data_IF_728568544425
#
_entry.id   IF_728568544425
#
_cell.length_a   1.000
_cell.length_b   1.000
_cell.length_c   1.000
_cell.angle_alpha   90.00
_cell.angle_beta   90.00
_cell.angle_gamma   90.00
#
_symmetry.space_group_name_H-M   'P 1'
#
loop_
_entity.id
_entity.type
_entity.pdbx_description
1 polymer ?
#
# COMPACT_ATOMS: atom_id res chain seq x y z
N UNK A 1 30.41 17.95 10.56
CA UNK A 1 29.16 18.99 9.51
C UNK A 1 28.03 18.91 9.09
N UNK A 2 27.26 19.50 8.54
CA UNK A 2 25.99 19.72 8.37
C UNK A 2 26.27 19.56 7.55
N UNK A 3 25.26 18.14 6.66
CA UNK A 3 25.47 18.16 5.45
C UNK A 3 23.65 18.64 4.48
N UNK A 4 24.14 19.27 3.48
CA UNK A 4 22.47 19.95 2.86
C UNK A 4 22.15 19.17 1.67
N UNK A 5 20.61 19.02 1.78
CA UNK A 5 19.72 18.54 0.43
C UNK A 5 18.70 19.86 -0.12
N UNK A 6 18.11 19.20 -0.97
CA UNK A 6 17.10 19.76 -1.79
C UNK A 6 15.73 19.51 -0.80
N UNK A 7 16.03 17.85 -0.85
CA UNK A 7 15.11 17.02 -0.35
C UNK A 7 15.72 15.86 0.85
N UNK A 8 14.85 16.00 1.94
CA UNK A 8 15.25 14.70 2.96
C UNK A 8 13.96 14.18 2.93
N UNK A 9 14.24 12.78 2.65
CA UNK A 9 12.68 11.94 2.70
C UNK A 9 13.30 10.50 4.68
N UNK A 10 12.12 10.64 4.80
CA UNK A 10 12.84 9.85 6.25
C UNK A 10 11.39 8.74 5.94
N UNK A 11 12.04 7.42 5.88
CA UNK A 11 11.38 6.15 5.37
C UNK A 11 11.88 5.83 4.25
N UNK A 12 12.61 4.33 4.24
CA UNK A 12 13.25 3.67 2.78
C UNK A 12 11.81 2.77 2.42
N UNK A 13 10.71 2.67 2.41
CA UNK A 13 9.69 1.09 2.47
C UNK A 13 9.66 1.91 0.99
N UNK A 14 7.92 1.38 0.44
CA UNK A 14 7.75 1.62 -1.16
C UNK A 14 7.36 3.04 -0.96
N UNK A 15 7.14 3.65 -0.57
CA UNK A 15 6.48 4.66 -0.38
C UNK A 15 7.60 5.39 -0.77
N UNK A 16 8.33 5.79 0.16
CA UNK A 16 9.52 6.76 0.63
C UNK A 16 11.05 6.46 -0.68
N UNK A 17 11.18 5.13 -0.86
CA UNK A 17 12.28 4.60 -2.22
C UNK A 17 11.33 5.17 -3.50
N UNK A 18 10.24 5.11 -3.45
CA UNK A 18 9.16 5.05 -4.76
C UNK A 18 10.19 7.11 -5.18
N UNK A 19 9.45 7.81 -3.89
CA UNK A 19 10.14 9.28 -4.36
C UNK A 19 11.23 9.80 -4.44
N UNK A 20 11.99 8.74 -3.31
CA UNK A 20 13.60 9.05 -3.76
C UNK A 20 13.85 8.84 -5.08
N UNK A 21 13.44 7.81 -5.72
CA UNK A 21 13.68 7.18 -7.14
C UNK A 21 12.99 8.36 -7.97
N UNK A 22 12.05 8.88 -7.87
CA UNK A 22 11.42 10.09 -8.91
C UNK A 22 12.30 11.22 -9.01
N UNK A 23 12.29 11.51 -7.59
CA UNK A 23 13.26 12.99 -7.43
C UNK A 23 14.41 12.59 -8.07
N UNK A 24 14.88 11.70 -7.86
CA UNK A 24 16.68 11.46 -7.91
C UNK A 24 16.66 11.21 -9.88
N UNK A 25 15.76 10.68 -10.32
CA UNK A 25 15.07 10.70 -11.73
C UNK A 25 15.42 12.17 -12.53
N UNK A 26 14.84 12.87 -11.91
CA UNK A 26 14.47 14.32 -12.07
C UNK A 26 16.26 15.33 -11.43
N UNK A 27 17.02 15.02 -10.83
CA UNK A 27 17.96 15.27 -10.64
C UNK A 27 17.92 16.30 -9.75
N UNK A 28 16.91 15.75 -8.42
CA UNK A 28 16.49 16.49 -7.35
C UNK A 28 17.81 16.06 -6.60
N UNK A 29 18.39 16.80 -5.65
CA UNK A 29 19.46 16.51 -4.46
C UNK A 29 18.84 16.20 -3.17
N UNK A 30 18.31 14.27 -2.87
CA UNK A 30 17.57 13.85 -2.43
C UNK A 30 18.84 12.75 -1.37
N UNK A 31 18.49 13.14 0.17
CA UNK A 31 18.83 11.99 1.23
C UNK A 31 17.72 11.24 1.63
N UNK A 32 17.85 10.00 1.17
CA UNK A 32 16.79 9.27 1.51
C UNK A 32 17.34 8.22 3.14
N UNK A 33 16.77 8.59 4.03
CA UNK A 33 17.35 8.17 5.48
C UNK A 33 16.48 7.30 5.79
N UNK A 34 16.67 5.78 6.50
CA UNK A 34 15.93 4.61 7.28
C UNK A 34 16.41 4.22 8.32
N UNK A 35 16.12 3.54 9.50
CA UNK A 35 16.26 3.01 10.32
C UNK A 35 16.92 1.91 10.41
N UNK A 36 16.70 1.33 8.87
CA UNK A 36 17.15 -0.25 8.69
C UNK A 36 18.30 -0.07 7.14
N UNK A 37 18.74 -0.52 7.51
CA UNK A 37 19.21 -1.50 5.27
C UNK A 37 18.48 -2.74 5.30
N UNK A 38 17.91 -2.23 3.97
CA UNK A 38 16.71 -3.37 3.42
C UNK A 38 17.10 -4.70 3.47
N UNK A 39 17.04 -5.73 3.26
CA UNK A 39 17.02 -7.08 2.97
C UNK A 39 17.13 -6.96 1.42
N UNK A 40 17.96 -7.04 0.45
CA UNK A 40 17.99 -7.22 -0.58
C UNK A 40 17.83 -8.11 -1.64
N UNK A 41 18.71 -9.51 -0.72
CA UNK A 41 18.71 -10.90 -1.07
C UNK A 41 17.83 -11.85 0.04
N UNK A 42 17.51 -12.64 -0.51
CA UNK A 42 16.93 -13.93 0.11
C UNK A 42 17.34 -15.47 -0.64
N UNK A 43 16.59 -16.53 0.05
CA UNK A 43 16.36 -17.63 -0.55
C UNK A 43 15.02 -18.24 -1.15
N UNK A 44 14.99 -18.72 -2.60
CA UNK A 44 14.06 -18.71 -3.06
C UNK A 44 13.14 -19.33 -2.20
N UNK A 45 12.82 -20.03 -1.66
CA UNK A 45 12.00 -21.11 -0.78
C UNK A 45 11.25 -19.95 0.30
N UNK A 46 12.18 -18.44 0.05
CA UNK A 46 11.44 -18.37 1.59
C UNK A 46 10.02 -17.27 0.87
N UNK A 47 9.38 -16.88 1.72
CA UNK A 47 8.19 -15.83 1.45
C UNK A 47 8.09 -14.83 2.14
N UNK A 48 7.84 -13.53 1.77
CA UNK A 48 7.83 -12.36 2.76
C UNK A 48 6.20 -12.49 3.18
N UNK A 49 6.00 -12.47 4.81
CA UNK A 49 4.71 -12.29 5.15
C UNK A 49 3.40 -11.49 5.12
N UNK A 50 3.93 -10.39 4.60
CA UNK A 50 3.90 -9.08 3.86
C UNK A 50 3.66 -8.71 2.64
N UNK A 51 2.71 -9.19 1.24
CA UNK A 51 2.19 -8.36 0.32
C UNK A 51 1.36 -7.65 0.62
N UNK A 52 1.35 -7.08 -1.05
CA UNK A 52 0.61 -6.13 -1.62
C UNK A 52 0.05 -5.92 -3.40
N UNK A 53 -1.26 -5.73 -3.27
CA UNK A 53 -2.22 -6.00 -4.71
C UNK A 53 -1.69 -5.21 -5.08
N UNK A 54 -0.61 -4.67 -6.28
CA UNK A 54 -0.88 -3.78 -7.09
C UNK A 54 -1.68 -3.68 -8.16
N UNK A 55 -2.08 -2.27 -8.01
CA UNK A 55 -2.61 -1.95 -9.24
C UNK A 55 -2.22 -1.48 -10.66
N UNK A 56 -2.75 -1.35 -11.86
CA UNK A 56 -2.07 -0.95 -12.88
C UNK A 56 -1.54 0.53 -13.00
N UNK A 57 -2.36 1.47 -11.82
CA UNK A 57 -1.52 2.76 -11.91
C UNK A 57 -0.20 2.84 -11.30
N UNK A 58 -0.31 1.75 -10.27
CA UNK A 58 1.26 1.54 -9.36
C UNK A 58 1.99 0.58 -10.33
N UNK A 59 1.76 -0.45 -11.26
CA UNK A 59 2.39 -0.98 -11.97
C UNK A 59 3.49 0.53 -12.85
N UNK A 60 2.74 1.46 -13.60
CA UNK A 60 2.94 2.18 -14.55
C UNK A 60 3.95 2.72 -13.63
N UNK A 61 3.62 3.60 -12.38
CA UNK A 61 4.49 4.40 -11.95
C UNK A 61 6.02 3.54 -11.52
N UNK A 62 6.05 2.18 -11.28
CA UNK A 62 7.15 1.49 -11.15
C UNK A 62 8.15 1.05 -12.75
N UNK A 63 7.28 1.24 -13.75
CA UNK A 63 7.56 1.22 -15.11
C UNK A 63 7.90 2.29 -15.19
N UNK A 64 7.39 3.60 -14.97
CA UNK A 64 8.17 4.74 -15.86
C UNK A 64 9.43 4.90 -14.58
N UNK A 65 9.86 4.67 -13.60
CA UNK A 65 11.01 4.52 -13.11
C UNK A 65 12.17 3.41 -12.86
N UNK A 66 11.90 2.93 -13.92
CA UNK A 66 12.63 1.52 -14.77
C UNK A 66 13.02 0.65 -13.48
N UNK A 67 11.65 0.44 -12.29
CA UNK A 67 11.78 -0.25 -11.06
C UNK A 67 11.47 -1.86 -11.56
N UNK A 68 10.07 -1.72 -12.48
CA UNK A 68 9.20 -3.43 -12.42
C UNK A 68 9.96 -4.32 -13.19
N UNK A 69 10.80 -4.49 -13.71
CA UNK A 69 12.28 -5.03 -14.29
C UNK A 69 12.48 -6.17 -13.45
N UNK A 70 13.41 -5.30 -12.41
CA UNK A 70 14.00 -5.87 -11.23
C UNK A 70 13.18 -6.31 -10.14
N UNK A 71 12.16 -6.08 -10.38
CA UNK A 71 10.40 -7.02 -9.81
C UNK A 71 10.14 -8.18 -9.80
N UNK A 72 9.88 -7.95 -11.44
CA UNK A 72 9.69 -9.31 -12.33
C UNK A 72 10.64 -10.37 -12.21
N UNK A 73 12.19 -10.06 -11.89
CA UNK A 73 13.55 -10.73 -11.74
C UNK A 73 12.79 -11.52 -10.35
N UNK A 74 12.88 -11.01 -9.37
CA UNK A 74 12.59 -11.51 -7.90
C UNK A 74 11.61 -12.30 -7.51
N UNK A 75 10.61 -11.35 -8.49
CA UNK A 75 8.99 -12.71 -8.84
C UNK A 75 7.81 -11.84 -8.07
N UNK A 76 6.90 -11.54 -9.24
CA UNK A 76 5.57 -10.61 -8.92
C UNK A 76 4.39 -11.89 -9.33
N UNK A 77 3.47 -11.89 -9.58
CA UNK A 77 2.47 -12.81 -9.31
C UNK A 77 1.16 -12.29 -9.61
N UNK A 78 1.35 -11.96 -11.09
CA UNK A 78 -0.11 -11.69 -12.12
C UNK A 78 -1.45 -12.23 -11.75
N UNK A 79 -2.61 -11.33 -11.27
CA UNK A 79 -3.68 -12.46 -10.95
C UNK A 79 -4.68 -11.75 -12.33
N UNK A 80 -5.40 -12.48 -12.69
CA UNK A 80 -6.30 -12.37 -13.75
C UNK A 80 -7.94 -12.47 -13.83
N UNK A 81 -8.37 -13.19 -12.72
CA UNK A 81 -9.66 -13.00 -11.85
C UNK A 81 -9.58 -12.69 -10.36
N UNK A 82 -10.67 -11.80 -10.31
CA UNK A 82 -11.22 -11.49 -8.36
C UNK A 82 -13.16 -12.06 -8.16
N UNK A 83 -12.51 -12.84 -7.41
CA UNK A 83 -14.41 -13.22 -7.03
C UNK A 83 -14.48 -12.99 -5.24
N UNK A 84 -15.74 -12.22 -5.46
CA UNK A 84 -15.78 -11.65 -4.25
C UNK A 84 -17.36 -11.96 -3.66
N UNK A 85 -17.73 -12.85 -2.34
CA UNK A 85 -18.99 -13.15 -1.92
C UNK A 85 -18.79 -13.19 -0.76
N UNK A 86 -20.20 -13.25 0.03
CA UNK A 86 -21.06 -13.51 0.99
C UNK A 86 -20.93 -14.65 1.41
N UNK A 87 -20.82 -14.89 2.80
CA UNK A 87 -20.86 -15.95 3.66
C UNK A 87 -22.28 -16.42 4.32
N UNK A 88 -23.20 -14.94 4.50
CA UNK A 88 -24.53 -15.27 4.56
C UNK A 88 -25.59 -15.04 3.70
N UNK A 89 -25.06 -14.82 2.10
CA UNK A 89 -26.21 -14.72 1.35
C UNK A 89 -25.30 -15.05 -0.08
N UNK A 90 -26.20 -15.08 -0.93
CA UNK A 90 -26.11 -15.56 -2.39
C UNK A 90 -25.20 -14.09 -3.08
N UNK A 91 -24.75 -13.11 -2.38
CA UNK A 91 -24.20 -12.13 -3.02
C UNK A 91 -22.65 -12.56 -3.82
N UNK A 92 -22.68 -12.35 -5.03
CA UNK A 92 -21.49 -12.76 -5.63
C UNK A 92 -21.09 -11.83 -6.25
N UNK A 93 -19.62 -11.33 -6.43
CA UNK A 93 -18.70 -10.43 -7.60
C UNK A 93 -17.99 -11.15 -8.20
N UNK A 94 -17.77 -10.58 -9.19
CA UNK A 94 -16.76 -11.77 -10.32
C UNK A 94 -16.27 -10.81 -11.51
N UNK A 95 -14.89 -10.13 -11.68
CA UNK A 95 -14.02 -9.37 -11.79
C UNK A 95 -13.10 -10.12 -12.30
N UNK A 96 -13.79 -9.99 -14.31
CA UNK A 96 -12.18 -10.95 -15.15
C UNK A 96 -11.49 -9.54 -15.84
N UNK A 97 -10.37 -10.34 -16.37
CA UNK A 97 -9.32 -9.39 -16.95
C UNK A 97 -9.92 -9.52 -18.70
N UNK A 98 -10.94 -10.47 -18.84
CA UNK A 98 -11.41 -10.24 -20.17
C UNK A 98 -12.39 -9.56 -20.33
N UNK A 99 -13.06 -8.81 -19.29
CA UNK A 99 -14.00 -7.31 -19.43
C UNK A 99 -12.81 -6.45 -19.24
N UNK A 100 -12.29 -6.14 -19.76
CA UNK A 100 -10.92 -4.90 -19.89
C UNK A 100 -9.87 -5.10 -20.68
N UNK A 101 -9.31 -3.88 -21.64
CA UNK A 101 -8.60 -3.81 -22.14
C UNK A 101 -6.89 -4.61 -21.94
N UNK A 102 -7.23 -5.33 -20.58
CA UNK A 102 -5.56 -5.85 -19.65
C UNK A 102 -5.93 -7.01 -19.97
N UNK A 103 -4.45 -7.90 -19.75
CA UNK A 103 -4.40 -9.16 -19.44
C UNK A 103 -4.54 -9.61 -18.51
N UNK A 104 -4.36 -8.54 -17.30
CA UNK A 104 -4.39 -8.99 -15.58
C UNK A 104 -5.46 -7.78 -15.40
N UNK A 105 -6.07 -8.01 -13.88
CA UNK A 105 -6.06 -7.02 -13.61
C UNK A 105 -5.15 -6.60 -12.19
N UNK A 106 -4.48 -6.93 -12.09
CA UNK A 106 -3.28 -6.64 -11.58
C UNK A 106 -2.22 -7.75 -10.59
N UNK A 107 -1.23 -7.46 -10.13
CA UNK A 107 -0.05 -8.09 -9.07
C UNK A 107 -0.05 -8.29 -7.94
N UNK A 108 0.03 -9.32 -7.39
CA UNK A 108 0.13 -9.40 -6.23
C UNK A 108 1.86 -9.97 -5.92
N UNK A 109 2.42 -8.82 -4.84
CA UNK A 109 4.12 -8.64 -4.60
C UNK A 109 4.41 -8.89 -3.38
N UNK A 110 5.26 -9.43 -2.82
CA UNK A 110 5.88 -9.33 -1.71
C UNK A 110 6.67 -8.04 -1.52
N UNK A 111 5.90 -7.30 -0.44
CA UNK A 111 6.66 -5.87 0.11
C UNK A 111 8.40 -5.89 -0.51
N UNK A 112 8.81 -6.92 0.39
CA UNK A 112 10.60 -6.88 0.17
C UNK A 112 10.98 -6.96 -1.12
N UNK A 113 10.32 -7.55 -1.91
CA UNK A 113 10.18 -7.59 -3.64
C UNK A 113 10.39 -6.04 -4.26
N UNK A 114 9.17 -5.15 -3.56
CA UNK A 114 9.34 -3.86 -4.11
C UNK A 114 10.34 -2.79 -3.56
N UNK A 115 10.41 -3.36 -2.31
CA UNK A 115 11.51 -2.45 -1.55
C UNK A 115 12.85 -2.79 -2.22
N UNK A 116 13.44 -3.97 -2.54
CA UNK A 116 14.93 -4.43 -2.62
C UNK A 116 14.98 -3.91 -4.31
N UNK A 117 14.10 -3.94 -5.25
CA UNK A 117 14.41 -3.01 -6.66
C UNK A 117 14.45 -1.50 -6.50
N UNK A 118 13.28 -0.72 -5.66
CA UNK A 118 13.51 0.35 -5.52
C UNK A 118 15.03 0.72 -4.65
N UNK A 119 15.35 0.24 -4.06
CA UNK A 119 17.18 0.34 -3.25
C UNK A 119 18.43 0.21 -3.92
N UNK A 120 17.72 -0.90 -5.23
CA UNK A 120 19.19 -1.44 -6.49
C UNK A 120 18.87 0.06 -7.19
N UNK A 121 17.87 0.39 -7.67
CA UNK A 121 17.90 1.20 -8.48
C UNK A 121 18.56 3.06 -8.35
N UNK A 122 18.11 3.08 -6.51
CA UNK A 122 18.42 4.07 -5.97
C UNK A 122 19.93 4.40 -6.04
N UNK A 123 20.60 3.13 -6.31
CA UNK A 123 22.00 3.10 -5.83
C UNK A 123 22.62 3.40 -7.50
N UNK A 124 21.83 3.42 -8.22
CA UNK A 124 22.11 4.09 -9.88
C UNK A 124 21.96 5.49 -9.93
N UNK A 125 21.21 6.13 -8.94
CA UNK A 125 20.92 7.59 -8.90
C UNK A 125 22.10 8.47 -8.01
N UNK A 126 22.63 9.06 -9.08
CA UNK A 126 24.10 9.86 -8.25
C UNK A 126 23.45 11.48 -8.01
N UNK A 127 22.15 11.67 -7.78
CA UNK A 127 21.29 12.54 -7.03
C UNK A 127 20.83 12.09 -5.49
N UNK A 128 21.07 11.10 -5.40
CA UNK A 128 20.41 10.63 -4.53
C UNK A 128 21.58 9.76 -3.51
N UNK A 129 21.03 9.99 -2.48
CA UNK A 129 22.06 9.40 -1.06
C UNK A 129 20.91 8.81 0.27
N UNK A 130 21.05 7.60 -0.27
CA UNK A 130 21.06 6.58 0.81
C UNK A 130 21.54 6.55 2.55
N UNK A 131 20.73 6.70 3.20
CA UNK A 131 21.71 7.01 4.74
C UNK A 131 20.61 5.57 5.60
N UNK A 132 21.43 4.47 5.67
CA UNK A 132 20.70 3.55 6.91
C UNK A 132 21.56 3.77 8.11
N UNK A 133 20.79 3.04 9.05
CA UNK A 133 20.96 3.19 10.42
C UNK A 133 20.95 4.74 10.80
N UNK A 134 19.82 5.87 10.53
CA UNK A 134 19.50 6.71 10.49
C UNK A 134 18.18 7.15 11.15
N UNK A 135 17.99 6.83 12.47
CA UNK A 135 16.85 7.36 13.63
C UNK A 135 16.93 8.67 13.67
N UNK A 136 15.88 9.75 13.44
CA UNK A 136 15.62 10.73 13.58
C UNK A 136 15.03 11.14 15.02
N UNK A 137 15.93 11.66 16.01
CA UNK A 137 15.18 12.33 17.35
C UNK A 137 15.34 13.61 17.47
N UNK A 138 15.39 14.49 16.39
CA UNK A 138 14.44 16.02 16.52
C UNK A 138 14.54 16.69 15.32
N UNK A 139 13.56 17.38 14.88
CA UNK A 139 13.78 18.30 13.63
C UNK A 139 13.04 19.66 14.05
N UNK A 140 14.04 20.73 13.64
CA UNK A 140 14.03 22.33 14.06
C UNK A 140 13.77 22.98 12.56
N UNK A 141 13.18 23.36 12.67
CA UNK A 141 12.96 24.74 12.09
C UNK A 141 14.45 25.53 11.67
N UNK A 142 14.85 25.79 10.21
CA UNK A 142 15.50 27.21 10.25
C UNK A 142 14.98 28.01 9.06
N UNK A 143 16.42 28.88 9.00
CA UNK A 143 16.42 30.11 7.63
C UNK A 143 15.65 29.69 5.92
N UNK A 144 16.24 28.72 5.65
CA UNK A 144 15.52 28.17 4.32
C UNK A 144 15.23 26.70 4.85
N UNK A 145 14.79 26.29 5.19
CA UNK A 145 13.90 24.90 5.18
C UNK A 145 13.98 24.03 7.14
N UNK A 146 14.35 22.69 7.06
CA UNK A 146 14.35 22.52 8.27
C UNK A 146 15.56 21.44 8.55
N UNK A 147 15.82 21.38 9.67
CA UNK A 147 17.31 20.64 10.18
C UNK A 147 16.65 19.11 11.04
N UNK A 148 17.12 17.81 10.55
CA UNK A 148 16.91 16.32 11.20
C UNK A 148 17.80 16.54 12.09
N UNK A 149 18.44 15.80 12.96
CA UNK A 149 19.05 15.34 14.37
C UNK A 149 18.92 14.26 14.66
N UNK A 150 19.73 13.31 14.42
CA UNK A 150 19.95 11.53 14.48
C UNK A 150 20.40 11.32 15.87
N UNK A 151 20.08 10.23 16.06
CA UNK A 151 20.41 10.09 17.65
C UNK A 151 21.78 9.67 17.73
N UNK A 152 22.46 9.16 16.81
CA UNK A 152 23.81 9.37 16.75
C UNK A 152 24.89 10.38 16.75
N UNK A 153 24.11 11.68 16.26
CA UNK A 153 24.60 12.89 16.37
C UNK A 153 24.85 13.80 14.86
N UNK A 154 24.52 13.08 13.97
CA UNK A 154 24.28 13.57 12.86
C UNK A 154 23.74 14.33 12.57
N UNK A 155 23.30 15.42 11.59
CA UNK A 155 22.63 16.27 11.51
C UNK A 155 22.50 16.41 10.22
N UNK A 156 21.37 17.18 9.39
CA UNK A 156 20.99 17.03 7.77
C UNK A 156 20.03 18.50 7.87
N UNK A 157 20.17 19.50 6.95
CA UNK A 157 18.97 20.23 6.34
C UNK A 157 18.57 19.94 5.00
N UNK A 158 17.60 20.48 5.10
CA UNK A 158 16.80 20.60 3.33
C UNK A 158 15.91 21.49 3.74
N UNK A 159 15.54 22.27 2.08
CA UNK A 159 14.30 22.95 1.74
C UNK A 159 13.05 22.23 2.53
N UNK A 160 12.89 20.48 2.14
CA UNK A 160 11.83 20.23 2.18
C UNK A 160 11.74 18.57 2.81
N UNK A 161 11.49 18.81 4.18
CA UNK A 161 11.04 17.06 4.70
C UNK A 161 9.98 16.64 4.25
N UNK A 162 10.19 15.20 3.79
CA UNK A 162 9.40 14.28 3.54
C UNK A 162 9.44 13.39 4.34
N UNK A 163 8.02 12.80 5.45
CA UNK A 163 7.60 11.97 6.03
C UNK A 163 7.32 10.55 5.46
N UNK A 164 7.61 9.89 4.92
CA UNK A 164 7.08 8.15 5.01
C UNK A 164 7.51 7.49 6.03
N UNK A 165 7.97 7.50 7.17
CA UNK A 165 8.10 6.71 8.61
C UNK A 165 7.08 6.28 8.66
N UNK A 166 5.99 5.91 8.39
CA UNK A 166 4.91 4.61 8.73
C UNK A 166 3.68 5.14 9.48
N UNK A 167 3.22 4.16 9.78
CA UNK A 167 1.82 4.72 10.53
C UNK A 167 1.85 5.55 12.13
N UNK A 168 2.96 5.13 12.67
CA UNK A 168 3.35 5.83 13.66
C UNK A 168 4.49 6.87 13.71
N UNK A 169 4.15 7.65 12.77
CA UNK A 169 5.63 8.55 12.22
C UNK A 169 5.69 9.46 13.45
N UNK A 170 7.12 9.33 13.74
CA UNK A 170 7.30 10.31 14.91
C UNK A 170 7.38 11.72 14.86
N UNK A 171 7.75 11.77 13.17
CA UNK A 171 8.07 13.54 12.32
C UNK A 171 7.10 13.99 12.24
N UNK A 172 5.61 13.51 12.40
CA UNK A 172 4.31 14.06 12.02
C UNK A 172 4.12 14.79 13.42
N UNK A 173 4.72 13.93 14.62
CA UNK A 173 4.58 14.28 16.25
C UNK A 173 5.44 15.25 16.28
N UNK A 174 6.50 15.35 15.83
CA UNK A 174 7.32 16.59 15.93
C UNK A 174 6.92 17.62 15.57
N UNK A 175 6.18 17.48 14.34
CA UNK A 175 5.49 18.94 13.54
C UNK A 175 3.93 19.32 14.40
N UNK A 176 3.69 18.34 15.13
CA UNK A 176 2.13 18.78 16.08
C UNK A 176 1.20 18.89 14.73
N UNK A 177 1.09 17.40 14.07
CA UNK A 177 -0.31 17.05 13.69
C UNK A 177 -0.84 15.85 13.64
N UNK A 178 -1.93 16.38 13.97
CA UNK A 178 -2.77 15.08 14.89
C UNK A 178 -3.61 14.63 13.86
N UNK A 179 -3.89 13.56 14.37
CA UNK A 179 -4.50 12.22 13.49
C UNK A 179 -5.71 12.15 14.15
N UNK A 180 -6.95 12.18 12.96
CA UNK A 180 -8.18 11.54 13.61
C UNK A 180 -8.54 9.79 12.96
N UNK A 181 -8.58 9.52 13.48
CA UNK A 181 -9.00 7.69 13.55
C UNK A 181 -10.18 7.29 14.57
N UNK A 182 -10.05 5.66 14.51
CA UNK A 182 -10.24 5.10 15.38
C UNK A 182 -10.00 3.59 15.30
N UNK A 183 -9.19 2.50 16.11
CA UNK A 183 -9.49 1.05 15.84
C UNK A 183 -10.34 0.66 15.75
N UNK A 184 -10.55 -0.67 14.68
CA UNK A 184 -11.26 -1.69 14.70
C UNK A 184 -11.84 -2.56 15.38
N UNK A 185 -10.59 -2.89 16.41
CA UNK A 185 -10.71 -3.95 17.32
C UNK A 185 -11.00 -5.11 16.64
N UNK A 186 -9.93 -5.29 15.50
CA UNK A 186 -9.70 -6.65 14.42
C UNK A 186 -8.14 -6.34 14.35
N UNK A 187 -7.93 -7.59 13.98
CA UNK A 187 -6.54 -7.89 13.55
C UNK A 187 -6.59 -8.60 12.33
N UNK A 188 -5.47 -8.12 11.18
CA UNK A 188 -5.42 -8.98 9.96
C UNK A 188 -4.41 -9.83 9.97
N UNK A 189 -4.75 -10.92 10.38
CA UNK A 189 -3.70 -12.38 10.00
C UNK A 189 -4.01 -12.56 8.83
N UNK A 190 -1.91 -12.74 8.63
CA UNK A 190 -1.50 -13.01 7.77
C UNK A 190 -0.80 -14.44 8.03
N UNK A 191 -0.60 -15.09 6.93
CA UNK A 191 -0.04 -16.25 6.29
C UNK A 191 0.44 -16.49 4.92
N UNK A 192 1.65 -17.57 4.08
CA UNK A 192 1.43 -17.99 3.23
C UNK A 192 0.86 -19.53 3.15
N UNK A 193 0.07 -19.99 2.37
CA UNK A 193 -0.61 -21.08 2.18
C UNK A 193 -0.20 -22.12 0.97
N UNK A 194 0.12 -23.01 1.26
CA UNK A 194 0.24 -24.32 0.30
C UNK A 194 -1.36 -25.22 0.45
N UNK A 195 -1.88 -24.97 -0.86
CA UNK A 195 -3.50 -25.52 -1.33
C UNK A 195 -3.23 -26.85 -2.02
N UNK A 196 -4.33 -27.59 -2.10
CA UNK A 196 -4.72 -28.72 -3.06
C UNK A 196 -4.69 -28.36 -4.18
N UNK A 197 -5.87 -27.41 -4.49
CA UNK A 197 -6.26 -26.79 -5.72
C UNK A 197 -5.25 -25.22 -6.23
N UNK A 198 -5.08 -25.30 -7.41
CA UNK A 198 -4.83 -24.42 -8.05
C UNK A 198 -5.16 -23.31 -7.75
N UNK A 199 -4.62 -21.69 -7.67
CA UNK A 199 -5.37 -20.29 -7.54
C UNK A 199 -5.56 -20.40 -8.77
N UNK A 200 -5.25 -20.55 -9.88
CA UNK A 200 -5.71 -20.08 -11.22
C UNK A 200 -5.54 -18.58 -11.31
N UNK A 201 -4.69 -17.91 -10.91
CA UNK A 201 -4.70 -16.69 -10.97
C UNK A 201 -5.81 -15.56 -10.23
N UNK A 202 -6.04 -16.39 -9.46
CA UNK A 202 -7.66 -15.77 -9.17
C UNK A 202 -7.42 -15.54 -7.67
N UNK A 203 -7.64 -14.11 -7.25
CA UNK A 203 -7.72 -13.50 -6.03
C UNK A 203 -9.22 -13.97 -5.64
N UNK A 204 -8.90 -14.55 -4.24
CA UNK A 204 -10.52 -14.94 -3.48
C UNK A 204 -10.42 -14.33 -2.41
N UNK A 205 -11.72 -13.95 -2.32
CA UNK A 205 -12.05 -13.02 -1.05
C UNK A 205 -13.77 -13.33 -0.43
N UNK A 206 -13.39 -13.68 0.53
CA UNK A 206 -15.06 -14.03 1.58
C UNK A 206 -15.67 -13.51 2.35
N UNK A 207 -16.20 -12.67 2.34
CA UNK A 207 -17.23 -11.87 3.71
C UNK A 207 -17.11 -12.76 5.03
N UNK A 208 -16.91 -12.72 5.78
CA UNK A 208 -17.22 -13.73 7.21
C UNK A 208 -17.61 -12.47 8.08
N UNK A 209 -18.26 -13.21 9.34
CA UNK A 209 -18.98 -12.54 10.57
C UNK A 209 -18.03 -11.63 10.95
N UNK A 210 -16.65 -12.02 11.45
CA UNK A 210 -15.71 -11.26 12.20
C UNK A 210 -14.64 -10.37 11.01
N UNK A 211 -15.08 -10.67 9.50
CA UNK A 211 -14.06 -9.79 8.70
C UNK A 211 -13.76 -10.64 7.35
N UNK A 212 -13.47 -9.68 6.74
CA UNK A 212 -13.13 -10.70 5.32
C UNK A 212 -11.92 -11.64 5.25
N UNK A 213 -11.87 -12.62 4.46
CA UNK A 213 -10.91 -13.62 4.52
C UNK A 213 -10.75 -13.73 2.67
N UNK A 214 -9.21 -13.11 2.69
CA UNK A 214 -8.52 -12.88 1.49
C UNK A 214 -7.44 -14.23 0.99
N UNK A 215 -7.42 -14.97 -0.09
CA UNK A 215 -6.37 -15.70 -0.94
C UNK A 215 -5.84 -14.83 -2.30
N UNK A 216 -4.64 -14.42 -1.86
CA UNK A 216 -4.24 -13.87 -3.00
C UNK A 216 -2.80 -14.23 -3.33
N UNK A 217 -3.15 -14.78 -4.65
CA UNK A 217 -2.19 -15.75 -5.51
C UNK A 217 -0.54 -15.55 -5.60
N UNK A 218 0.20 -16.62 -4.97
CA UNK A 218 1.62 -16.29 -5.32
C UNK A 218 2.34 -17.07 -6.57
N UNK A 219 3.66 -16.43 -7.03
CA UNK A 219 4.29 -16.96 -8.15
C UNK A 219 4.19 -18.50 -7.64
N UNK A 220 4.50 -18.97 -6.92
CA UNK A 220 4.85 -20.38 -6.42
C UNK A 220 3.64 -21.86 -6.56
N UNK A 221 2.29 -21.04 -6.68
CA UNK A 221 1.50 -21.83 -6.73
C UNK A 221 0.86 -21.36 -5.33
N UNK A 222 1.17 -21.60 -4.31
CA UNK A 222 0.76 -20.48 -2.82
C UNK A 222 0.06 -19.40 -2.34
N UNK A 223 -0.53 -19.53 -1.89
CA UNK A 223 -1.71 -18.03 -1.46
C UNK A 223 -1.11 -17.70 -0.21
N UNK A 224 -1.19 -16.32 -0.62
CA UNK A 224 -0.68 -15.52 0.79
C UNK A 224 -2.45 -15.46 0.94
N UNK A 225 -2.91 -15.30 2.96
CA UNK A 225 -3.86 -15.13 3.54
C UNK A 225 -3.77 -13.78 4.04
N UNK A 226 -5.13 -12.91 4.37
CA UNK A 226 -4.94 -12.00 4.65
C UNK A 226 -6.76 -12.14 5.17
N UNK A 227 -6.80 -12.35 7.32
CA UNK A 227 -7.94 -12.74 7.52
C UNK A 227 -7.98 -11.88 8.38
N UNK A 228 -9.29 -10.92 7.82
CA UNK A 228 -9.70 -9.94 9.14
C UNK A 228 -10.52 -10.50 10.36
N UNK A 229 -10.12 -11.14 11.55
CA UNK A 229 -10.63 -11.39 12.59
C UNK A 229 -10.66 -10.46 14.02
N UNK A 230 -11.39 -10.93 15.04
CA UNK A 230 -11.42 -9.99 16.17
C UNK A 230 -9.92 -9.90 16.85
N UNK A 231 -9.48 -9.28 17.80
CA UNK A 231 -7.89 -9.22 18.22
C UNK A 231 -8.20 -10.46 18.52
N UNK A 232 -9.03 -10.94 19.51
CA UNK A 232 -9.12 -11.78 20.48
C UNK A 232 -8.76 -12.90 19.96
N UNK A 233 -9.85 -13.49 18.62
CA UNK A 233 -9.64 -14.37 17.80
C UNK A 233 -8.27 -14.49 17.01
N UNK A 234 -7.50 -13.44 16.34
CA UNK A 234 -6.44 -13.31 15.80
C UNK A 234 -5.37 -14.27 16.64
N UNK A 235 -5.38 -13.66 18.06
CA UNK A 235 -4.76 -13.86 18.62
C UNK A 235 -4.54 -15.25 19.61
N UNK A 236 -6.22 -15.79 19.32
CA UNK A 236 -5.76 -17.71 19.80
C UNK A 236 -5.74 -18.10 18.41
N UNK A 237 -5.86 -17.74 17.22
CA UNK A 237 -5.53 -18.48 15.83
C UNK A 237 -4.05 -18.49 15.74
N UNK A 238 -3.03 -17.32 16.29
CA UNK A 238 -1.28 -17.51 16.23
C UNK A 238 -1.13 -18.70 16.93
N UNK A 239 -1.61 -19.37 18.58
CA UNK A 239 -1.29 -20.07 19.17
C UNK A 239 -1.26 -22.12 18.86
N UNK A 240 -2.54 -21.58 17.47
CA UNK A 240 -3.50 -23.04 17.29
C UNK A 240 -1.68 -23.70 16.72
N UNK A 241 -2.25 -24.99 16.89
CA UNK A 241 -1.05 -26.29 15.64
C UNK A 241 -1.44 -25.58 14.26
N UNK A 242 -0.16 -25.97 13.60
CA UNK A 242 -0.89 -25.70 12.22
C UNK A 242 -1.81 -26.42 11.70
N UNK A 243 -1.64 -27.79 12.09
CA UNK A 243 -3.05 -28.72 11.62
C UNK A 243 -4.51 -27.37 11.95
N UNK A 244 -4.66 -27.26 13.84
CA UNK A 244 -5.82 -26.92 13.93
C UNK A 244 -5.95 -26.04 12.90
N UNK A 245 -5.14 -24.67 13.01
CA UNK A 245 -5.23 -23.28 11.75
C UNK A 245 -5.82 -23.90 10.36
N UNK A 246 -4.97 -24.71 9.96
CA UNK A 246 -5.48 -25.51 8.70
C UNK A 246 -6.99 -25.41 8.42
N UNK A 247 -7.98 -26.49 9.54
CA UNK A 247 -8.55 -27.08 9.22
C UNK A 247 -9.58 -25.58 9.84
N UNK A 248 -9.16 -24.88 10.49
CA UNK A 248 -10.22 -23.22 10.73
C UNK A 248 -10.25 -22.60 9.20
N UNK A 249 -9.07 -22.69 8.39
CA UNK A 249 -9.06 -21.68 7.31
C UNK A 249 -9.92 -22.70 6.41
N UNK A 250 -9.95 -23.87 6.55
CA UNK A 250 -10.81 -24.68 5.26
C UNK A 250 -11.99 -24.63 5.61
N UNK A 251 -12.31 -24.97 6.39
CA UNK A 251 -13.88 -24.26 7.15
C UNK A 251 -14.46 -22.94 6.91
N UNK A 252 -13.22 -22.06 6.76
CA UNK A 252 -13.55 -20.41 6.85
C UNK A 252 -13.54 -20.52 5.25
N UNK A 253 -12.85 -21.19 4.26
CA UNK A 253 -12.94 -20.88 2.78
C UNK A 253 -14.06 -21.63 2.02
N UNK A 254 -14.85 -22.69 3.03
CA UNK A 254 -15.72 -23.47 2.11
C UNK A 254 -14.81 -24.52 0.95
N UNK A 255 -13.92 -24.50 1.25
CA UNK A 255 -12.72 -25.69 0.78
C UNK A 255 -12.72 -25.24 -0.92
N UNK A 256 -12.67 -24.09 -1.12
CA UNK A 256 -12.52 -23.16 -2.29
C UNK A 256 -11.51 -23.34 -3.20
N UNK A 257 -10.44 -23.64 -2.73
CA UNK A 257 -8.76 -24.44 -2.82
C UNK A 257 -9.04 -25.79 -2.64
N UNK A 258 -9.79 -26.51 -1.93
CA UNK A 258 -9.88 -27.50 -1.69
C UNK A 258 -8.80 -27.87 0.05
N UNK A 259 -8.08 -28.69 -0.11
CA UNK A 259 -7.51 -28.84 1.21
C UNK A 259 -6.22 -28.04 1.53
N UNK A 260 -6.32 -27.36 2.42
CA UNK A 260 -5.01 -26.63 3.14
C UNK A 260 -3.97 -27.37 3.67
N UNK A 261 -3.06 -27.53 2.58
CA UNK A 261 -1.58 -28.14 3.23
C UNK A 261 -0.75 -28.23 4.36
N UNK A 262 -0.23 -27.15 4.00
CA UNK A 262 0.86 -26.30 4.55
C UNK A 262 0.47 -25.07 5.16
N UNK A 263 0.96 -24.37 6.60
CA UNK A 263 1.10 -23.18 6.01
C UNK A 263 2.50 -22.70 6.54
N UNK A 264 2.61 -21.44 6.40
CA UNK A 264 4.10 -20.53 7.16
C UNK A 264 4.03 -20.02 8.42
N UNK A 265 4.97 -19.14 8.36
CA UNK A 265 4.72 -18.32 9.64
C UNK A 265 3.35 -17.50 9.53
N UNK A 266 3.13 -17.31 10.99
CA UNK A 266 1.61 -16.33 10.68
C UNK A 266 2.04 -14.96 11.46
N UNK A 267 1.02 -14.08 11.33
CA UNK A 267 1.47 -12.85 12.42
C UNK A 267 0.10 -12.40 12.05
N UNK A 268 -0.42 -11.48 13.04
CA UNK A 268 -1.36 -10.62 13.25
C UNK A 268 -0.95 -9.14 13.39
N UNK A 269 -1.70 -7.98 12.38
CA UNK A 269 -1.53 -6.77 13.00
C UNK A 269 -2.86 -6.14 13.10
N UNK A 270 -2.57 -4.82 14.15
CA UNK A 270 -4.27 -4.49 14.45
C UNK A 270 -4.32 -3.14 12.94
N UNK A 271 -5.79 -3.46 12.95
CA UNK A 271 -6.36 -2.97 12.00
C UNK A 271 -6.66 -1.22 12.26
N UNK A 272 -6.07 -0.42 11.90
CA UNK A 272 -7.03 1.17 12.24
C UNK A 272 -7.42 2.09 10.82
N UNK A 273 -8.81 2.58 11.35
CA UNK A 273 -8.86 4.08 9.91
C UNK A 273 -8.21 5.51 11.51
N UNK A 274 -7.30 5.79 10.20
CA UNK A 274 -6.30 6.78 10.82
C UNK A 274 -6.22 7.66 9.47
N UNK A 275 -6.21 9.27 9.81
CA UNK A 275 -5.62 10.15 8.66
C UNK A 275 -5.58 11.11 9.47
N UNK A 276 -4.07 11.57 8.53
CA UNK A 276 -3.64 13.00 9.50
C UNK A 276 -4.65 14.23 9.35
N UNK A 277 -4.83 15.23 10.17
CA UNK A 277 -5.57 16.43 10.12
C UNK A 277 -5.53 17.38 8.84
N UNK A 278 -3.79 17.51 8.47
CA UNK A 278 -3.50 18.34 7.61
C UNK A 278 -1.88 17.02 6.90
N UNK A 279 -2.19 17.34 5.59
CA UNK A 279 -0.56 15.92 4.86
C UNK A 279 0.32 17.24 4.60
N UNK A 280 0.61 18.48 5.30
CA UNK A 280 2.16 19.51 4.95
C UNK A 280 1.66 20.50 6.05
N UNK A 281 3.20 21.11 6.30
CA UNK A 281 3.47 22.18 7.07
C UNK A 281 4.84 22.63 6.23
N UNK A 282 5.12 24.17 6.97
CA UNK A 282 6.33 24.72 6.73
C UNK A 282 7.62 23.89 6.41
N UNK A 283 7.71 23.46 5.08
CA UNK A 283 9.13 22.82 4.49
C UNK A 283 8.89 21.42 4.82
N UNK A 284 7.40 20.57 5.07
CA UNK A 284 7.27 20.18 5.46
C UNK A 284 5.76 18.93 4.85
N UNK A 285 6.21 17.47 4.75
CA UNK A 285 5.09 17.02 4.11
C UNK A 285 5.23 15.52 4.08
N UNK A 286 3.58 15.15 4.76
CA UNK A 286 3.49 13.70 5.23
C UNK A 286 2.96 12.68 3.80
N UNK A 287 3.24 11.22 3.68
CA UNK A 287 3.15 10.58 2.62
C UNK A 287 2.49 9.18 3.01
N UNK A 288 1.57 7.74 2.16
CA UNK A 288 1.29 6.80 2.51
C UNK A 288 1.00 6.88 4.36
N UNK A 289 1.15 5.65 4.64
CA UNK A 289 0.50 5.38 5.95
C UNK A 289 1.20 6.59 6.83
N UNK A 290 2.06 7.63 6.77
CA UNK A 290 2.41 8.51 7.81
C UNK A 290 1.23 9.66 7.75
N UNK A 291 0.85 9.67 6.59
CA UNK A 291 -0.49 10.66 6.46
C UNK A 291 -2.13 9.58 6.63
N UNK A 292 -1.87 8.14 6.42
CA UNK A 292 -3.02 7.99 5.86
C UNK A 292 -2.90 6.27 6.62
N UNK A 293 -3.87 6.07 7.10
CA UNK A 293 -3.95 4.21 6.98
C UNK A 293 -5.07 3.84 7.10
N UNK A 294 -5.29 3.10 6.31
CA UNK A 294 -6.61 2.30 6.24
C UNK A 294 -6.67 0.67 6.01
N UNK A 295 -8.06 0.04 6.03
CA UNK A 295 -8.17 -1.21 6.33
C UNK A 295 -7.75 -1.74 4.93
N UNK A 296 -6.56 -2.87 5.52
CA UNK A 296 -5.89 -3.66 3.73
C UNK A 296 -7.44 -4.31 3.09
N UNK A 297 -8.38 -3.97 2.90
CA UNK A 297 -9.58 -4.23 1.86
C UNK A 297 -9.30 -4.51 0.24
N UNK A 298 -8.68 -4.85 -0.11
CA UNK A 298 -8.40 -5.29 -1.61
C UNK A 298 -6.68 -4.59 -1.57
N UNK A 299 -6.44 -4.73 -0.67
CA UNK A 299 -4.33 -4.24 -0.32
C UNK A 299 -4.34 -2.57 -1.34
N UNK A 300 -4.87 -1.92 -0.78
CA UNK A 300 -5.11 -0.69 -1.50
C UNK A 300 -4.24 0.43 -0.61
N UNK A 301 -3.28 -0.17 0.52
CA UNK A 301 -2.66 1.24 1.09
C UNK A 301 -1.48 1.14 0.43
N UNK A 302 -0.55 0.02 -0.25
CA UNK A 302 0.45 0.56 -0.79
C UNK A 302 0.00 1.67 -2.32
N UNK A 303 -1.12 0.83 -2.78
CA UNK A 303 -1.14 2.14 -4.10
C UNK A 303 -1.23 3.48 -3.90
N UNK A 304 -2.05 3.64 -2.33
CA UNK A 304 -2.35 5.30 -2.36
C UNK A 304 -1.53 5.77 -2.14
N UNK A 305 -0.22 5.18 -0.80
CA UNK A 305 1.00 5.47 -1.34
C UNK A 305 1.99 6.11 -2.41
N UNK A 306 1.88 4.85 -2.85
CA UNK A 306 2.46 5.11 -4.44
C UNK A 306 1.98 6.04 -4.95
N UNK A 307 0.50 6.74 -5.39
CA UNK A 307 0.55 8.05 -6.03
C UNK A 307 0.50 8.86 -5.32
N UNK A 308 0.73 8.61 -3.97
CA UNK A 308 1.28 10.35 -3.13
C UNK A 308 2.65 10.72 -3.68
N UNK A 309 3.48 8.93 -3.92
CA UNK A 309 4.52 9.37 -4.26
C UNK A 309 4.77 10.62 -5.76
N UNK A 310 3.73 9.57 -6.21
CA UNK A 310 3.90 10.17 -8.00
C UNK A 310 3.35 12.09 -8.22
N UNK A 311 2.59 11.68 -7.17
CA UNK A 311 1.96 13.29 -7.21
C UNK A 311 2.55 14.22 -6.36
N UNK A 312 3.19 13.70 -5.64
CA UNK A 312 4.25 14.82 -4.88
C UNK A 312 5.46 15.29 -5.32
N UNK A 313 6.57 14.18 -6.28
CA UNK A 313 7.47 14.15 -6.89
C UNK A 313 7.24 15.04 -8.34
N UNK A 314 6.03 14.87 -8.94
CA UNK A 314 5.21 15.74 -9.97
C UNK A 314 4.88 16.93 -9.50
N UNK A 315 4.68 17.92 -8.41
CA UNK A 315 4.75 18.69 -7.82
C UNK A 315 6.33 19.36 -7.24
N UNK A 316 7.05 18.91 -6.82
CA UNK A 316 8.47 18.83 -6.56
C UNK A 316 9.04 19.66 -7.67
N UNK A 317 9.27 18.77 -8.80
CA UNK A 317 9.73 18.47 -9.85
C UNK A 317 9.39 20.12 -10.82
N UNK A 318 7.84 20.09 -10.83
CA UNK A 318 7.21 21.26 -11.88
C UNK A 318 7.94 22.90 -10.66
N UNK A 319 7.90 22.26 -9.44
CA UNK A 319 8.21 23.50 -8.72
C UNK A 319 9.96 23.95 -9.12
N UNK A 320 10.50 22.98 -8.78
CA UNK A 320 12.39 23.43 -9.26
C UNK A 320 12.24 23.97 -10.96
N UNK A 321 11.76 23.18 -11.90
CA UNK A 321 11.66 23.61 -13.00
C UNK A 321 11.44 25.36 -13.36
N UNK A 322 10.60 25.42 -12.88
CA UNK A 322 9.56 27.00 -12.79
C UNK A 322 10.43 27.49 -11.83
N UNK A 323 11.59 27.49 -11.22
CA UNK A 323 12.56 28.25 -10.28
C UNK A 323 12.49 28.69 -8.88
N UNK A 324 11.11 28.20 -8.36
CA UNK A 324 10.43 27.82 -7.23
C UNK A 324 11.37 27.19 -6.11
N UNK A 325 11.00 28.09 -4.80
CA UNK A 325 11.58 27.64 -3.60
C UNK A 325 10.85 26.55 -3.21
N UNK A 326 11.30 25.38 -2.87
CA UNK A 326 10.95 23.87 -2.46
C UNK A 326 10.06 23.76 -1.31
N UNK A 327 10.39 25.42 -0.31
CA UNK A 327 10.01 25.74 0.88
C UNK A 327 8.54 26.73 0.39
N UNK A 328 8.19 26.97 -0.49
CA UNK A 328 7.26 27.26 -0.96
C UNK A 328 5.39 26.09 -0.52
N UNK A 329 4.52 27.04 0.32
CA UNK A 329 3.19 26.29 0.74
C UNK A 329 2.63 26.25 -0.11
N UNK A 330 2.95 26.84 -1.50
CA UNK A 330 1.65 26.95 -2.38
C UNK A 330 1.40 25.47 -2.76
N UNK A 331 2.61 24.82 -3.28
CA UNK A 331 2.51 23.35 -4.05
C UNK A 331 2.56 22.30 -2.71
N UNK A 332 2.97 22.73 -1.86
CA UNK A 332 2.31 21.63 -0.52
C UNK A 332 1.04 21.67 -0.47
N UNK A 333 0.45 22.96 -0.50
CA UNK A 333 -1.59 22.99 -0.42
C UNK A 333 -2.04 22.54 -1.35
N UNK A 334 -1.36 22.43 -2.59
CA UNK A 334 -1.98 21.55 -4.01
C UNK A 334 -1.71 20.26 -3.76
N UNK A 335 -0.42 19.32 -3.52
CA UNK A 335 -0.48 18.08 -3.08
C UNK A 335 -1.80 17.84 -2.14
N UNK A 336 -1.56 18.48 -0.42
CA UNK A 336 -3.17 18.43 0.35
C UNK A 336 -3.76 18.15 -0.50
N UNK A 337 -4.38 18.96 -1.20
CA UNK A 337 -5.88 19.33 -1.62
C UNK A 337 -5.74 17.57 -2.45
N UNK A 338 -4.99 17.55 -3.94
CA UNK A 338 -5.44 16.35 -4.23
C UNK A 338 -5.10 14.98 -3.66
N UNK A 339 -4.37 14.69 -3.09
CA UNK A 339 -3.96 13.28 -2.52
C UNK A 339 -5.28 13.06 -1.08
N UNK A 340 -5.16 14.27 -0.11
CA UNK A 340 -6.20 14.20 0.65
C UNK A 340 -7.47 13.79 0.45
N UNK A 341 -8.31 14.74 -0.38
CA UNK A 341 -9.74 14.04 -0.74
C UNK A 341 -10.01 12.82 -1.04
N UNK A 342 -8.80 12.33 -2.02
CA UNK A 342 -8.93 10.89 -2.86
C UNK A 342 -8.53 9.85 -2.16
N UNK A 343 -7.36 10.18 -0.98
CA UNK A 343 -7.20 9.37 0.43
C UNK A 343 -8.53 8.89 1.41
N UNK A 344 -9.14 10.08 1.73
CA UNK A 344 -10.38 9.67 2.35
C UNK A 344 -11.58 9.66 1.95
N UNK A 345 -11.97 9.92 0.58
CA UNK A 345 -12.56 9.29 -0.08
C UNK A 345 -12.74 7.38 -0.28
N UNK A 346 -11.88 7.23 -0.90
CA UNK A 346 -11.31 6.17 -1.03
C UNK A 346 -11.29 5.28 0.69
N UNK A 347 -10.54 5.99 1.82
CA UNK A 347 -10.62 5.22 3.14
C UNK A 347 -12.27 5.16 3.49
N UNK A 348 -12.79 6.13 3.40
CA UNK A 348 -14.59 6.04 3.64
C UNK A 348 -15.21 5.07 3.14
N UNK A 349 -15.17 4.88 1.72
CA UNK A 349 -15.87 3.67 0.98
C UNK A 349 -15.21 2.26 1.35
N UNK A 350 -13.76 2.15 2.03
CA UNK A 350 -13.68 0.82 2.47
C UNK A 350 -13.91 0.55 3.70
N UNK A 351 -14.22 1.61 4.60
CA UNK A 351 -15.25 1.69 5.84
C UNK A 351 -16.48 1.28 5.76
N UNK A 352 -17.22 1.70 5.28
CA UNK A 352 -18.47 1.62 4.66
C UNK A 352 -18.92 0.45 4.50
N UNK A 353 -18.09 0.08 3.34
CA UNK A 353 -17.90 -1.60 2.73
C UNK A 353 -17.92 -2.28 4.04
N UNK A 354 -16.98 -2.33 4.78
CA UNK A 354 -16.73 -3.36 6.12
C UNK A 354 -17.60 -3.38 7.09
N UNK A 355 -18.02 -1.89 6.96
CA UNK A 355 -19.36 -1.49 8.19
C UNK A 355 -20.45 -2.44 7.59
N UNK A 356 -20.98 -2.83 6.03
CA UNK A 356 -21.95 -3.57 5.41
C UNK A 356 -22.05 -4.69 5.72
N UNK A 357 -21.06 -5.02 5.61
CA UNK A 357 -20.31 -6.66 5.98
C UNK A 357 -20.53 -7.22 7.13
N UNK A 358 -20.20 -5.93 8.01
CA UNK A 358 -19.98 -7.04 9.20
C UNK A 358 -21.91 -6.43 9.91
N UNK A 359 -22.68 -5.95 9.36
CA UNK A 359 -23.96 -6.11 9.53
C UNK A 359 -24.72 -7.28 9.81
N UNK A 360 -25.72 -7.61 10.46
CA UNK A 360 -25.81 -9.06 10.88
C UNK A 360 -27.84 -9.06 10.13
N UNK A 361 -28.13 -7.83 10.71
CA UNK A 361 -29.58 -7.80 10.51
C UNK A 361 -30.23 -7.98 8.96
N UNK A 362 -31.39 -9.26 9.08
CA UNK A 362 -31.64 -9.70 7.99
C UNK A 362 -31.67 -8.56 6.48
N UNK A 363 -32.89 -7.02 6.81
CA UNK A 363 -32.34 -6.25 5.85
C UNK A 363 -31.54 -6.04 4.61
N UNK A 364 -30.03 -5.43 5.73
CA UNK A 364 -29.00 -5.24 5.46
C UNK A 364 -28.22 -6.73 4.55
N UNK A 365 -28.63 -7.70 5.15
CA UNK A 365 -27.85 -8.75 4.40
C UNK A 365 -28.49 -9.26 2.82
N UNK A 366 -29.91 -8.89 3.26
CA UNK A 366 -30.85 -8.62 1.78
C UNK A 366 -29.89 -7.84 0.29
N UNK A 367 -30.18 -6.58 1.29
CA UNK A 367 -30.00 -5.51 0.27
C UNK A 367 -28.38 -5.16 -0.02
N UNK A 368 -27.63 -5.85 0.39
CA UNK A 368 -26.19 -5.74 -0.16
C UNK A 368 -25.66 -7.30 -1.06
N UNK A 369 -26.57 -8.46 -0.87
CA UNK A 369 -26.38 -9.43 -1.40
C UNK A 369 -26.95 -8.73 -3.15
N UNK A 370 -28.42 -7.79 -2.97
CA UNK A 370 -28.96 -7.67 -4.17
C UNK A 370 -28.42 -6.58 -4.65
N UNK A 371 -27.24 -6.06 -4.19
CA UNK A 371 -26.21 -4.44 -4.50
C UNK A 371 -25.35 -5.58 -5.33
N UNK A 372 -24.56 -6.65 -4.72
CA UNK A 372 -23.28 -7.12 -5.39
C UNK A 372 -24.19 -7.90 -6.78
N UNK A 373 -25.22 -8.38 -6.54
CA UNK A 373 -25.69 -9.18 -7.83
C UNK A 373 -25.95 -8.42 -9.28
N UNK A 374 -26.76 -7.46 -8.45
CA UNK A 374 -26.81 -6.07 -9.25
C UNK A 374 -25.71 -5.51 -10.32
N UNK A 375 -24.65 -5.25 -9.05
CA UNK A 375 -23.27 -4.82 -9.89
C UNK A 375 -22.44 -5.98 -11.14
N UNK A 376 -22.73 -7.13 -10.47
CA UNK A 376 -22.55 -8.19 -11.33
C UNK A 376 -22.87 -8.31 -12.47
N UNK A 377 -24.32 -8.30 -12.64
CA UNK A 377 -25.14 -8.56 -13.66
C UNK A 377 -25.77 -6.97 -14.64
N UNK A 378 -24.41 -6.26 -14.12
CA UNK A 378 -24.73 -4.17 -14.67
C UNK A 378 -23.31 -4.18 -15.34
N UNK A 379 -23.00 -4.73 -16.81
CA UNK A 379 -21.65 -4.63 -17.21
C UNK A 379 -21.15 -2.62 -17.06
N UNK A 380 -21.54 -2.06 -17.15
CA UNK A 380 -21.64 -0.30 -16.90
C UNK A 380 -21.10 -0.25 -15.75
N UNK A 381 -21.75 -0.84 -14.55
CA UNK A 381 -20.97 -0.52 -13.16
C UNK A 381 -20.26 -1.27 -12.66
N UNK A 382 -20.12 -2.83 -13.54
CA UNK A 382 -18.89 -3.09 -13.26
C UNK A 382 -17.96 -2.79 -13.61
N UNK A 383 -17.86 -1.95 -14.89
CA UNK A 383 -16.66 -1.33 -15.52
C UNK A 383 -15.81 -0.06 -14.53
N UNK A 384 -17.19 0.82 -14.08
CA UNK A 384 -16.63 1.70 -13.57
C UNK A 384 -15.79 1.40 -12.06
N UNK A 385 -16.12 0.11 -11.43
CA UNK A 385 -15.38 -0.46 -9.92
C UNK A 385 -14.41 -0.73 -10.57
N UNK A 386 -14.07 -1.58 -11.57
CA UNK A 386 -12.80 -2.10 -12.31
C UNK A 386 -11.66 -1.22 -12.39
N UNK A 387 -12.14 -0.01 -13.33
CA UNK A 387 -11.33 1.42 -13.52
C UNK A 387 -10.78 1.82 -12.79
N UNK A 388 -11.90 1.81 -11.18
CA UNK A 388 -11.73 2.82 -9.82
C UNK A 388 -10.51 1.95 -8.88
N UNK A 389 -10.74 0.02 -9.02
CA UNK A 389 -9.74 -0.59 -8.43
C UNK A 389 -8.86 -1.03 -9.21
N UNK A 390 -8.58 -0.73 -10.44
CA UNK A 390 -7.51 -0.62 -11.23
C UNK A 390 -6.51 0.49 -11.43
N UNK A 391 -7.09 1.43 -10.79
CA UNK A 391 -6.46 3.00 -10.49
C UNK A 391 -6.60 3.89 -11.62
N UNK A 392 -7.76 3.57 -12.78
CA UNK A 392 -7.63 4.06 -13.93
C UNK A 392 -8.34 5.20 -13.97
N UNK A 393 -8.32 6.48 -13.84
CA UNK A 393 -8.68 7.64 -13.43
C UNK A 393 -8.08 8.93 -14.11
N UNK A 394 -8.91 9.70 -14.60
CA UNK A 394 -8.29 10.89 -15.62
C UNK A 394 -6.85 12.05 -14.48
N UNK A 395 -7.50 12.02 -13.48
CA UNK A 395 -7.08 13.05 -12.78
C UNK A 395 -5.66 12.51 -11.71
N UNK A 396 -5.21 11.24 -12.14
CA UNK A 396 -3.92 10.41 -11.83
C UNK A 396 -2.75 11.35 -11.85
N UNK A 397 -1.56 11.63 -11.31
CA UNK A 397 -0.15 11.62 -11.33
C UNK A 397 0.09 11.16 -12.62
N UNK A 398 1.21 12.33 -13.63
CA UNK A 398 1.68 11.54 -14.78
C UNK A 398 2.59 10.10 -15.29
N UNK A 399 3.39 9.78 -13.55
CA UNK A 399 3.65 8.59 -14.05
C UNK A 399 2.80 7.62 -13.58
N UNK A 400 1.37 7.99 -12.95
CA UNK A 400 0.24 6.51 -13.03
C UNK A 400 -0.64 6.77 -14.51
N UNK A 401 -0.39 6.98 -15.17
CA UNK A 401 -0.70 6.98 -16.60
C UNK A 401 -0.30 5.53 -17.48
N UNK A 402 -0.97 5.61 -18.09
CA UNK A 402 -0.67 4.70 -19.27
C UNK A 402 0.23 5.46 -19.95
N UNK A 403 1.19 5.04 -20.26
CA UNK A 403 2.49 5.59 -21.28
C UNK A 403 2.19 4.98 -22.33
N UNK A 404 1.41 5.69 -23.51
CA UNK A 404 1.33 6.18 -24.65
C UNK A 404 2.61 6.21 -25.57
N UNK A 405 3.41 4.59 -26.12
CA UNK A 405 4.22 4.70 -26.90
C UNK A 405 4.11 5.24 -28.32
N UNK A 406 4.99 6.64 -28.28
CA UNK A 406 4.62 7.01 -30.01
C UNK A 406 5.41 6.20 -30.46
#
# INVERSE_FOLDING_TARGET
MKQRFEVIIVGGGIVGATTACALGHAGVNVALLDMFNPQRQWTDDSVDIRVSALTKASQNILETLEVWGGMVERGVSAYKDMRVWDAKADGELHFDCADTEFNELGHIVENRVTVAALWDKLETLSSVTCISDAKVSEMQKSDKGRILFLEDGRQFEADLIIAADGRDSSLRSMVGIDVTGWPYHQDGLVATITTENSHQSTAWQRFLDEGPLAFLPLRNGQCSIVWTLKAETAKAYLQLSDADFLEKLEQASVGILGRMLETGPRAAFPLRFQYANRYTDDCFALMGDAAHAMHPLAGQGANAGLLDAAALAELVIKTKQAGRPLSSKKFLRQYERWRKGDNLLMMSSMDVINKTFAATALPFVSLRSTGMNLINKTPFIKGLFNDHAMGLRDDLPVMAKKQICW
#
